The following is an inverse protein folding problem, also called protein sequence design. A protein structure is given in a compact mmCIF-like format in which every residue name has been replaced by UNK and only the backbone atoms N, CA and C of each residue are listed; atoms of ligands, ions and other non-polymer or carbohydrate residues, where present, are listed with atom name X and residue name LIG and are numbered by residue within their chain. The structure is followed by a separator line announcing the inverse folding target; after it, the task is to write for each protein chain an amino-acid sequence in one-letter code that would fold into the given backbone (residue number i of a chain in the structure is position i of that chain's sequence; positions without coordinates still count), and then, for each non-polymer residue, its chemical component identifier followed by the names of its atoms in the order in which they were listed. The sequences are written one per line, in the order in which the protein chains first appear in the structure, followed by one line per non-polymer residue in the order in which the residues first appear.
data_IF_517874866201
#
_entry.id   IF_517874866201
#
_cell.length_a   1.000
_cell.length_b   1.000
_cell.length_c   1.000
_cell.angle_alpha   90.00
_cell.angle_beta   90.00
_cell.angle_gamma   90.00
#
_symmetry.space_group_name_H-M   'P 1'
#
loop_
_entity.id
_entity.type
_entity.pdbx_description
1 polymer ?
#
# COMPACT_ATOMS: atom_id res chain seq x y z
N UNK A 1 -11.59 6.40 17.96
CA UNK A 1 -10.57 4.49 18.54
C UNK A 1 -9.38 4.91 18.61
N UNK A 2 -8.81 4.77 19.26
CA UNK A 2 -7.16 4.75 19.76
C UNK A 2 -6.13 4.26 18.34
N UNK A 3 -5.30 4.59 18.10
CA UNK A 3 -4.61 3.95 16.76
C UNK A 3 -3.66 2.65 17.34
N UNK A 4 -3.60 1.88 16.98
CA UNK A 4 -2.64 0.58 17.15
C UNK A 4 -1.46 0.77 17.09
N UNK A 5 -0.81 0.12 17.89
CA UNK A 5 0.95 0.05 18.08
C UNK A 5 1.68 -0.04 16.70
N UNK A 6 1.03 -1.06 15.80
CA UNK A 6 1.74 -1.43 14.59
C UNK A 6 0.95 -0.43 13.52
N UNK A 7 -0.12 0.67 13.31
CA UNK A 7 -0.50 1.79 12.71
C UNK A 7 0.70 2.41 13.20
N UNK A 8 0.71 3.12 14.17
CA UNK A 8 1.67 4.20 14.71
C UNK A 8 3.41 4.35 14.45
N UNK A 9 3.69 3.06 14.68
CA UNK A 9 5.17 2.28 13.78
C UNK A 9 5.16 2.59 12.72
N UNK A 10 4.12 1.91 11.97
CA UNK A 10 4.61 1.85 10.46
C UNK A 10 4.15 3.43 9.72
N UNK A 11 3.28 4.07 10.19
CA UNK A 11 2.99 5.88 9.87
C UNK A 11 4.23 6.77 9.82
N UNK A 12 4.88 6.23 11.01
CA UNK A 12 6.30 6.98 11.92
C UNK A 12 7.33 6.63 10.62
N UNK A 13 7.89 5.06 10.53
CA UNK A 13 8.33 4.73 9.53
C UNK A 13 8.02 5.07 8.15
N UNK A 14 6.95 5.39 7.66
CA UNK A 14 6.73 5.92 6.22
C UNK A 14 6.93 7.29 5.89
N UNK A 15 6.69 8.11 7.15
CA UNK A 15 6.98 9.03 7.29
C UNK A 15 8.55 9.81 7.03
N UNK A 16 9.46 8.81 7.67
CA UNK A 16 11.11 8.91 7.64
C UNK A 16 11.89 7.99 7.06
N UNK A 17 12.07 8.50 5.66
CA UNK A 17 12.49 9.96 5.07
C UNK A 17 11.21 10.37 4.30
N UNK A 18 10.98 11.74 4.16
CA UNK A 18 9.67 12.45 3.74
C UNK A 18 10.29 12.04 1.74
N UNK A 19 8.95 11.66 1.58
CA UNK A 19 9.23 11.25 0.01
C UNK A 19 8.31 12.95 -0.63
N UNK A 20 8.38 13.83 0.29
CA UNK A 20 7.74 15.08 -0.65
C UNK A 20 6.10 15.42 0.23
N UNK A 21 5.46 16.25 -0.70
CA UNK A 21 4.14 17.13 -0.15
C UNK A 21 2.90 15.63 -0.52
N UNK A 22 2.78 15.30 -2.15
CA UNK A 22 2.09 14.02 -2.68
C UNK A 22 2.02 12.63 -1.45
N UNK A 23 3.25 12.39 -0.97
CA UNK A 23 3.58 11.36 -0.02
C UNK A 23 2.54 11.25 1.41
N UNK A 24 3.29 12.82 2.10
CA UNK A 24 2.67 13.35 3.10
C UNK A 24 1.08 13.02 2.97
N UNK A 25 0.32 13.89 2.34
CA UNK A 25 -0.72 13.75 1.77
C UNK A 25 -1.94 12.55 1.70
N UNK A 26 -1.44 11.79 0.69
CA UNK A 26 -1.29 10.06 0.78
C UNK A 26 -1.47 9.50 2.03
N UNK A 27 -0.46 9.67 3.38
CA UNK A 27 -0.28 8.80 4.61
C UNK A 27 -1.26 9.18 5.40
N UNK A 28 -1.83 11.04 5.05
CA UNK A 28 -2.80 11.72 5.87
C UNK A 28 -4.01 10.87 5.65
N UNK A 29 -4.48 10.60 4.52
CA UNK A 29 -5.65 9.87 3.62
C UNK A 29 -5.84 8.74 4.47
N UNK A 30 -4.74 7.99 4.33
CA UNK A 30 -4.54 6.71 4.48
C UNK A 30 -4.79 6.86 6.35
N UNK A 31 -4.35 7.46 6.89
CA UNK A 31 -4.56 7.25 8.75
C UNK A 31 -5.96 7.82 8.96
N UNK A 32 -6.72 8.61 7.89
CA UNK A 32 -8.41 8.87 7.89
C UNK A 32 -9.31 7.49 7.48
N UNK A 33 -8.60 6.75 6.32
CA UNK A 33 -9.03 5.63 6.02
C UNK A 33 -9.31 4.68 7.02
N UNK A 34 -8.09 4.55 7.49
CA UNK A 34 -7.76 3.38 8.85
C UNK A 34 -8.85 3.33 10.00
N UNK A 35 -8.90 5.25 10.55
CA UNK A 35 -9.31 5.66 11.22
C UNK A 35 -10.53 5.38 11.29
N UNK A 36 -11.31 5.62 10.19
CA UNK A 36 -12.25 6.00 10.02
C UNK A 36 -13.29 3.88 10.45
N UNK A 37 -12.36 3.13 9.77
CA UNK A 37 -12.75 1.78 10.02
C UNK A 37 -12.00 1.10 11.25
N UNK A 38 -11.85 1.90 11.98
CA UNK A 38 -11.34 1.42 13.44
C UNK A 38 -9.74 0.57 13.38
N UNK A 39 -9.35 0.88 12.73
CA UNK A 39 -7.93 -0.45 12.49
C UNK A 39 -8.47 -2.08 12.22
N UNK A 40 -9.87 -2.14 11.87
CA UNK A 40 -9.88 -3.21 12.10
C UNK A 40 -9.91 -4.33 10.68
N UNK A 41 -9.27 -5.39 10.96
CA UNK A 41 -8.36 -6.02 9.71
C UNK A 41 -10.14 -7.11 9.14
N UNK A 42 -10.88 -6.39 8.08
CA UNK A 42 -11.84 -7.06 7.18
C UNK A 42 -11.12 -7.57 6.13
N UNK A 43 -10.59 -7.59 5.13
CA UNK A 43 -10.11 -8.43 4.30
C UNK A 43 -8.34 -8.19 4.17
N UNK A 44 -7.47 -8.82 3.30
CA UNK A 44 -6.60 -8.60 3.31
C UNK A 44 -5.90 -8.50 1.43
N UNK A 45 -5.05 -7.84 1.09
CA UNK A 45 -4.66 -7.67 -0.43
C UNK A 45 -4.68 -9.21 -0.63
N UNK A 46 -4.28 -9.38 -2.01
CA UNK A 46 -3.87 -10.26 -3.20
C UNK A 46 -2.26 -10.77 -2.98
N UNK A 47 -2.14 -12.08 -2.34
CA UNK A 47 -0.66 -12.40 -1.90
C UNK A 47 -0.29 -13.08 -3.81
N UNK A 48 -0.67 -13.21 -4.15
CA UNK A 48 0.06 -13.45 -5.77
C UNK A 48 0.12 -12.42 -6.51
N UNK A 49 1.29 -12.44 -7.04
CA UNK A 49 2.12 -11.34 -8.22
C UNK A 49 2.65 -10.06 -7.43
N UNK A 50 2.12 -10.01 -6.03
CA UNK A 50 2.81 -8.71 -4.75
C UNK A 50 4.63 -8.69 -5.19
N UNK A 51 4.52 -7.85 -5.17
CA UNK A 51 6.54 -7.39 -5.19
C UNK A 51 7.09 -8.27 -3.98
N UNK A 52 8.20 -8.88 -3.73
CA UNK A 52 9.23 -9.41 -3.48
C UNK A 52 9.79 -8.71 -2.44
N UNK A 53 9.77 -7.56 -2.09
CA UNK A 53 9.94 -6.44 -1.22
C UNK A 53 9.37 -6.73 -0.51
N UNK A 54 7.62 -6.62 -0.41
CA UNK A 54 6.89 -6.55 0.31
C UNK A 54 7.03 -7.68 1.13
N UNK A 55 7.14 -8.85 0.53
CA UNK A 55 7.00 -10.24 0.44
C UNK A 55 7.97 -9.95 1.95
N UNK A 56 9.15 -9.68 1.31
CA UNK A 56 10.56 -9.83 2.25
C UNK A 56 10.16 -8.54 3.73
N UNK A 57 9.54 -7.51 3.19
CA UNK A 57 9.20 -6.75 4.46
C UNK A 57 8.21 -7.55 5.63
N UNK A 58 7.45 -8.18 5.07
CA UNK A 58 6.71 -9.35 5.86
C UNK A 58 6.97 -10.29 6.81
N UNK A 59 7.41 -10.97 6.18
CA UNK A 59 8.44 -12.41 6.17
C UNK A 59 9.11 -11.69 7.81
N UNK A 60 9.37 -10.23 7.68
CA UNK A 60 10.73 -10.07 8.89
C UNK A 60 9.55 -9.47 9.51
N UNK A 61 8.38 -9.62 10.13
CA UNK A 61 7.46 -8.81 11.06
C UNK A 61 7.13 -7.40 10.48
N UNK A 62 7.07 -6.85 9.41
CA UNK A 62 6.85 -5.86 9.15
C UNK A 62 7.79 -4.59 9.53
N UNK A 63 9.13 -4.82 10.14
CA UNK A 63 10.48 -4.46 10.80
C UNK A 63 10.15 -2.85 10.01
N UNK A 64 10.38 -1.92 10.58
CA UNK A 64 10.32 -0.14 10.58
C UNK A 64 11.79 0.18 10.19
N UNK A 65 12.85 -0.76 10.50
CA UNK A 65 14.11 -0.18 9.80
C UNK A 65 14.71 -1.00 9.16
N UNK A 66 14.06 -2.30 8.78
CA UNK A 66 14.41 -3.00 7.57
C UNK A 66 14.36 -2.05 5.96
N UNK A 67 15.10 -2.05 5.21
CA UNK A 67 15.15 -1.99 3.89
C UNK A 67 15.63 -2.96 2.97
N UNK A 68 14.78 -2.69 1.83
CA UNK A 68 15.59 -3.76 0.49
C UNK A 68 16.03 -3.08 -0.16
N UNK A 69 16.57 -3.91 -1.49
CA UNK A 69 17.20 -3.00 -2.72
C UNK A 69 16.75 -3.33 -3.33
N UNK A 70 16.28 -2.99 -3.91
CA UNK A 70 15.78 -2.73 -5.67
C UNK A 70 16.71 -2.47 -6.73
N UNK A 71 16.85 -3.78 -6.97
CA UNK A 71 18.93 -3.09 -8.11
C UNK A 71 17.85 -2.97 -9.45
N UNK A 72 16.54 -2.92 -9.96
CA UNK A 72 16.14 -2.73 -11.36
C UNK A 72 15.04 -2.37 -11.25
N UNK A 73 14.71 -0.97 -10.94
CA UNK A 73 13.69 -0.09 -10.36
C UNK A 73 12.51 -0.36 -12.01
N UNK A 74 13.04 -0.54 -13.26
CA UNK A 74 12.08 -0.91 -14.57
C UNK A 74 11.14 -1.92 -14.08
N UNK A 75 11.67 -3.15 -13.48
CA UNK A 75 11.08 -4.42 -13.13
C UNK A 75 9.98 -4.13 -11.99
N UNK A 76 10.48 -3.70 -11.08
CA UNK A 76 9.64 -3.39 -9.72
C UNK A 76 8.97 -2.67 -10.59
N UNK A 77 8.60 -1.42 -10.62
CA UNK A 77 7.63 -0.71 -11.58
C UNK A 77 6.59 -1.10 -11.81
N UNK A 78 7.10 -2.43 -13.44
CA UNK A 78 6.19 -3.68 -13.64
C UNK A 78 5.02 -4.36 -12.96
N UNK A 79 6.20 -5.39 -11.95
CA UNK A 79 5.75 -5.67 -11.37
C UNK A 79 4.24 -4.84 -9.93
N UNK A 80 4.82 -3.71 -9.58
CA UNK A 80 4.02 -3.41 -8.54
C UNK A 80 2.71 -2.62 -9.22
N UNK A 81 3.11 -2.61 -10.56
CA UNK A 81 1.84 -2.00 -10.98
C UNK A 81 1.04 -3.15 -11.73
N UNK A 82 1.39 -4.17 -12.08
CA UNK A 82 0.58 -5.16 -12.32
C UNK A 82 -0.26 -5.65 -11.21
N UNK A 83 0.21 -5.50 -9.91
CA UNK A 83 -0.56 -6.19 -8.89
C UNK A 83 -1.19 -5.11 -8.03
N UNK A 84 -1.35 -3.95 -8.17
CA UNK A 84 -1.97 -2.70 -8.11
C UNK A 84 -3.07 -2.86 -9.03
N UNK A 85 -2.90 -3.04 -10.28
CA UNK A 85 -3.78 -3.30 -11.08
C UNK A 85 -4.90 -4.54 -10.43
N UNK A 86 -4.37 -5.02 -10.55
CA UNK A 86 -5.22 -6.95 -9.80
C UNK A 86 -5.89 -6.31 -8.73
N UNK A 87 -5.44 -5.59 -7.91
CA UNK A 87 -6.06 -5.07 -6.69
C UNK A 87 -7.37 -4.03 -6.69
N UNK A 88 -7.61 -3.21 -8.05
CA UNK A 88 -8.22 -2.37 -8.57
C UNK A 88 -10.12 -3.37 -8.71
N UNK A 89 -11.18 -2.19 -8.42
CA UNK A 89 -12.17 -2.72 -8.68
C UNK A 89 -12.27 -3.08 -10.31
N UNK A 90 -13.42 -3.99 -10.50
CA UNK A 90 -13.18 -4.25 -11.96
C UNK A 90 -13.35 -3.35 -13.12
N UNK A 91 -15.28 -2.22 -12.63
CA UNK A 91 -15.02 -1.28 -13.29
C UNK A 91 -14.00 -0.16 -13.47
N UNK A 92 -12.92 -0.61 -12.70
CA UNK A 92 -11.46 0.93 -12.54
C UNK A 92 -10.61 0.25 -14.03
N UNK A 93 -10.57 -1.01 -14.50
CA UNK A 93 -9.69 -1.79 -15.31
C UNK A 93 -10.11 -1.45 -16.49
N UNK A 94 -9.48 -1.16 -17.44
CA UNK A 94 -9.66 -1.28 -18.94
C UNK A 94 -8.34 -1.69 -19.99
N UNK A 95 -8.32 -2.41 -20.50
CA UNK A 95 -7.12 -3.23 -21.50
C UNK A 95 -6.49 -3.78 -20.17
N UNK A 96 -6.57 -3.97 -18.67
CA UNK A 96 -5.15 -4.71 -18.37
C UNK A 96 -5.11 -3.49 -17.49
N UNK A 97 -4.93 -2.24 -17.59
CA UNK A 97 -4.41 -1.15 -17.24
C UNK A 97 -5.67 -0.30 -16.26
N UNK A 98 -5.16 0.46 -15.20
CA UNK A 98 -6.21 1.29 -14.58
C UNK A 98 -6.44 2.37 -15.37
N UNK A 99 -7.95 2.68 -15.21
CA UNK A 99 -8.44 4.22 -16.15
C UNK A 99 -8.80 4.84 -14.63
N UNK A 100 -7.73 5.82 -14.98
CA UNK A 100 -7.57 6.95 -13.80
C UNK A 100 -8.69 7.89 -13.76
N UNK A 101 -9.26 7.95 -14.94
CA UNK A 101 -10.94 8.76 -14.85
C UNK A 101 -11.78 8.30 -14.10
N UNK A 102 -12.50 7.09 -14.43
CA UNK A 102 -13.27 6.51 -13.05
C UNK A 102 -13.03 6.89 -11.72
N UNK A 103 -13.98 7.25 -11.16
CA UNK A 103 -14.13 7.18 -9.70
C UNK A 103 -15.29 7.17 -9.09
N UNK A 104 -16.68 6.95 -10.15
CA UNK A 104 -17.97 6.43 -9.35
C UNK A 104 -18.51 5.62 -9.66
N UNK A 105 -18.06 4.29 -9.41
CA UNK A 105 -18.04 3.30 -9.15
C UNK A 105 -17.95 3.10 -7.88
N UNK A 106 -18.30 1.77 -7.32
CA UNK A 106 -18.29 0.58 -5.86
C UNK A 106 -16.69 0.50 -5.73
N UNK A 107 -16.37 1.25 -4.81
CA UNK A 107 -14.74 0.83 -4.05
C UNK A 107 -15.04 0.14 -2.71
N UNK A 108 -15.89 -1.00 -2.29
CA UNK A 108 -15.68 -1.83 -1.26
C UNK A 108 -15.20 -2.64 -1.86
N UNK A 109 -14.34 -3.19 -3.38
CA UNK A 109 -13.39 -4.38 -2.59
C UNK A 109 -12.10 -3.73 -2.90
N UNK A 110 -11.80 -2.53 -2.95
CA UNK A 110 -9.95 -2.01 -2.81
C UNK A 110 -10.38 -1.50 -0.86
N UNK A 111 -11.69 -1.50 -0.07
CA UNK A 111 -12.28 -0.82 1.59
C UNK A 111 -11.34 -2.13 2.21
N UNK A 112 -9.86 -2.14 2.42
CA UNK A 112 -9.05 -3.22 3.03
C UNK A 112 -8.32 -2.43 3.92
N UNK A 113 -9.15 -2.08 5.01
CA UNK A 113 -8.26 -1.71 6.54
C UNK A 113 -7.85 -2.64 6.80
N UNK A 114 -6.86 -2.42 7.73
CA UNK A 114 -6.11 -3.09 8.97
C UNK A 114 -4.41 -3.79 8.28
N UNK A 115 -3.85 -4.56 8.80
CA UNK A 115 -2.58 -5.05 8.71
C UNK A 115 -2.32 -5.67 7.11
N UNK A 116 -3.02 -6.27 6.65
CA UNK A 116 -2.76 -7.02 5.70
C UNK A 116 -3.49 -6.70 4.47
N UNK A 117 -4.16 -5.29 5.00
CA UNK A 117 -4.94 -4.29 3.56
C UNK A 117 -3.69 -3.21 2.89
N UNK A 118 -4.19 -2.20 2.50
CA UNK A 118 -3.44 -1.02 2.05
C UNK A 118 -2.39 -0.76 2.48
N UNK A 119 -1.91 -1.21 3.74
CA UNK A 119 -0.96 -1.20 4.44
C UNK A 119 0.37 -1.79 3.39
N UNK A 120 0.35 -2.61 3.34
CA UNK A 120 1.07 -3.85 2.20
C UNK A 120 1.45 -2.99 0.61
N UNK A 121 0.25 -1.79 0.54
CA UNK A 121 0.66 -1.39 -1.15
C UNK A 121 1.42 -0.17 -0.60
N UNK A 122 1.25 0.74 -0.10
CA UNK A 122 1.62 1.66 0.95
C UNK A 122 3.36 1.46 1.57
N UNK A 123 3.48 0.09 1.88
CA UNK A 123 4.96 -0.36 2.45
C UNK A 123 5.62 -0.24 0.92
N UNK A 124 5.06 -1.13 -0.19
CA UNK A 124 5.55 -1.37 -1.57
C UNK A 124 6.27 -0.18 -2.10
N UNK A 125 5.46 1.02 -2.24
CA UNK A 125 5.43 2.65 -2.96
C UNK A 125 6.13 3.15 -1.93
N UNK A 126 6.66 3.00 -0.34
CA UNK A 126 7.37 3.55 -0.22
C UNK A 126 8.94 3.22 -0.29
N UNK A 127 8.98 1.66 -0.15
CA UNK A 127 10.04 1.37 -0.43
C UNK A 127 10.36 1.72 -2.18
N UNK A 128 9.95 1.54 -3.31
CA UNK A 128 10.38 2.34 -4.47
C UNK A 128 10.71 3.76 -4.22
N UNK A 129 9.70 4.38 -3.90
CA UNK A 129 10.03 5.71 -3.49
C UNK A 129 11.45 6.02 -2.87
N UNK A 130 12.42 5.45 -2.16
CA UNK A 130 13.61 5.69 -1.12
C UNK A 130 14.66 4.77 -2.67
N UNK A 131 14.26 4.03 -3.14
CA UNK A 131 15.12 3.27 -3.80
C UNK A 131 15.96 4.15 -5.21
#
# INVERSE_FOLDING_TARGET
STAPQWFLASYNSFNSPPLGKPWRTMLREWMVFESASGYEEVARTKSKGRPEVVKQWIDRGRSTTWRPIIKNIKTYEKQYTQWWTSLQPAWRVTNNSIDKSLTDGDWEPLRLPGLNGLHSAIAGLFYWGIA
#
